data_IF_481766931795
#
_entry.id   IF_481766931795
#
_cell.length_a   1.000
_cell.length_b   1.000
_cell.length_c   1.000
_cell.angle_alpha   90.00
_cell.angle_beta   90.00
_cell.angle_gamma   90.00
#
_symmetry.space_group_name_H-M   'P 1'
#
loop_
_entity.id
_entity.type
_entity.pdbx_description
1 polymer ?
#
# COMPACT_ATOMS: atom_id res chain seq x y z
N UNK A 1 -14.59 -9.97 -11.92
CA UNK A 1 -14.52 -8.44 -11.48
C UNK A 1 -13.52 -7.96 -11.73
N UNK A 2 -13.69 -6.24 -12.30
CA UNK A 2 -12.18 -6.14 -12.92
C UNK A 2 -11.38 -4.98 -12.19
N UNK A 3 -10.39 -4.81 -11.68
CA UNK A 3 -10.02 -3.76 -10.87
C UNK A 3 -10.00 -2.52 -12.15
N UNK A 4 -10.87 -1.80 -11.62
CA UNK A 4 -10.24 -0.54 -12.79
C UNK A 4 -8.85 0.43 -12.00
N UNK A 5 -8.10 -0.18 -12.68
CA UNK A 5 -7.07 0.30 -12.34
C UNK A 5 -6.73 1.73 -13.04
N UNK A 6 -7.06 3.03 -12.04
CA UNK A 6 -6.98 4.64 -12.27
C UNK A 6 -5.49 4.72 -12.71
N UNK A 7 -4.90 4.87 -13.87
CA UNK A 7 -3.63 5.08 -14.15
C UNK A 7 -3.03 6.56 -13.25
N UNK A 8 -3.55 7.21 -12.75
CA UNK A 8 -2.94 8.20 -11.51
C UNK A 8 -2.64 7.93 -10.44
N UNK A 9 -3.07 6.77 -9.82
CA UNK A 9 -2.93 6.45 -7.97
C UNK A 9 -1.59 5.17 -8.17
N UNK A 10 -0.92 4.88 -7.27
CA UNK A 10 -0.05 3.79 -7.04
C UNK A 10 -0.94 2.63 -6.48
N UNK A 11 -0.91 1.85 -6.92
CA UNK A 11 -1.82 0.36 -6.10
C UNK A 11 -0.52 -0.28 -5.93
N UNK A 12 -0.75 -0.94 -4.50
CA UNK A 12 0.46 -1.55 -3.94
C UNK A 12 -0.50 -3.10 -3.49
N UNK A 13 -0.45 -4.20 -4.10
CA UNK A 13 -0.74 -5.64 -3.22
C UNK A 13 0.78 -5.94 -1.61
N UNK A 14 -0.54 -6.23 -1.10
CA UNK A 14 0.06 -6.74 0.12
C UNK A 14 -0.39 -8.18 0.64
N UNK A 15 1.23 -8.92 1.11
CA UNK A 15 0.85 -10.27 1.27
C UNK A 15 1.45 -10.39 2.46
N UNK A 16 0.35 -10.48 4.17
CA UNK A 16 0.98 -11.37 5.23
C UNK A 16 0.80 -12.57 5.32
N UNK A 17 1.49 -13.12 5.32
CA UNK A 17 1.45 -14.70 5.51
C UNK A 17 0.42 -15.69 5.18
N UNK A 18 0.55 -15.38 3.60
CA UNK A 18 -0.47 -16.09 2.92
C UNK A 18 -1.98 -16.09 3.00
N UNK A 19 -2.55 -15.63 4.07
CA UNK A 19 -4.12 -15.57 3.71
C UNK A 19 -4.70 -14.54 3.45
N UNK A 20 -4.09 -12.89 3.91
CA UNK A 20 -4.92 -11.81 3.66
C UNK A 20 -4.07 -11.38 2.82
N UNK A 21 -5.54 -10.56 1.31
CA UNK A 21 -4.59 -9.73 0.31
C UNK A 21 -5.03 -8.06 0.49
N UNK A 22 -4.38 -7.43 0.41
CA UNK A 22 -4.43 -5.95 0.30
C UNK A 22 -4.27 -5.48 -0.63
N UNK A 23 -4.99 -4.32 -1.08
CA UNK A 23 -4.96 -3.47 -2.14
C UNK A 23 -4.86 -1.78 -1.50
N UNK A 24 -3.78 -1.28 -1.95
CA UNK A 24 -3.57 -0.02 -1.44
C UNK A 24 -3.11 0.92 -2.59
N UNK A 25 -4.48 2.08 -2.74
CA UNK A 25 -4.65 2.70 -3.50
C UNK A 25 -3.53 4.21 -2.76
N UNK A 26 -2.49 4.75 -3.19
CA UNK A 26 -2.03 6.17 -2.99
C UNK A 26 -1.92 7.03 -4.17
N UNK A 27 -3.03 8.38 -3.21
CA UNK A 27 -2.86 9.38 -4.41
C UNK A 27 -1.77 10.11 -4.46
N UNK A 28 -1.75 11.41 -4.94
CA UNK A 28 -0.85 12.59 -5.33
C UNK A 28 -0.48 13.27 -4.15
N UNK A 29 -1.53 13.46 -2.93
CA UNK A 29 -1.30 14.16 -2.02
C UNK A 29 -0.95 13.49 -0.93
N UNK A 30 -0.60 12.27 -1.07
CA UNK A 30 -0.29 11.06 -0.03
C UNK A 30 -1.28 11.01 0.78
N UNK A 31 -2.31 11.08 0.53
CA UNK A 31 -3.80 10.38 1.17
C UNK A 31 -3.15 8.34 0.69
N UNK A 32 -3.74 7.72 1.25
CA UNK A 32 -4.00 6.40 1.03
C UNK A 32 -5.42 5.62 1.45
N UNK A 33 -5.99 4.79 0.73
CA UNK A 33 -6.91 4.09 1.26
C UNK A 33 -6.48 2.69 0.94
N UNK A 34 -6.58 1.24 2.20
CA UNK A 34 -6.57 0.06 2.07
C UNK A 34 -7.81 -0.48 1.39
N UNK A 35 -8.27 -1.73 0.63
CA UNK A 35 -8.75 -2.62 0.73
C UNK A 35 -8.78 -3.90 0.25
N UNK A 36 -9.27 -4.63 1.60
CA UNK A 36 -8.92 -6.04 0.91
C UNK A 36 -9.37 -6.83 -0.04
N UNK A 37 -8.89 -7.90 -0.62
CA UNK A 37 -9.63 -8.54 -1.34
C UNK A 37 -11.36 -8.90 -1.65
N UNK A 38 -11.72 -9.29 -0.52
CA UNK A 38 -13.19 -9.39 -0.22
C UNK A 38 -14.17 -7.90 -0.30
N UNK A 39 -13.39 -7.21 -0.40
CA UNK A 39 -13.78 -5.72 -0.58
C UNK A 39 -14.21 -4.71 0.85
N UNK A 40 -13.50 -5.49 1.98
CA UNK A 40 -13.38 -4.18 3.27
C UNK A 40 -12.17 -3.25 3.14
N UNK A 41 -13.19 -2.38 3.18
CA UNK A 41 -11.85 -1.02 3.79
C UNK A 41 -11.69 -1.27 5.08
N UNK A 42 -10.19 -1.21 5.01
CA UNK A 42 -9.40 -0.79 6.44
C UNK A 42 -9.10 0.46 6.29
N UNK A 43 -9.03 1.68 8.06
CA UNK A 43 -8.69 2.19 8.14
C UNK A 43 -7.48 2.69 8.58
N UNK A 44 -6.85 3.60 8.44
CA UNK A 44 -5.26 4.36 8.25
C UNK A 44 -5.42 3.31 10.03
N UNK A 45 -5.54 3.50 10.98
CA UNK A 45 -5.37 2.93 12.31
C UNK A 45 -5.09 1.43 11.59
N UNK A 46 -5.99 0.93 11.34
CA UNK A 46 -5.86 -0.37 11.73
C UNK A 46 -4.35 -0.99 10.67
N UNK A 47 -4.18 -0.26 9.77
CA UNK A 47 -3.31 -0.23 8.74
C UNK A 47 -1.85 -0.06 9.46
N UNK A 48 -1.53 0.78 10.30
CA UNK A 48 -0.95 1.49 11.15
C UNK A 48 -0.56 0.46 12.63
N UNK A 49 -1.40 -0.13 12.56
CA UNK A 49 -1.35 -1.41 13.67
C UNK A 49 -1.14 -2.76 12.71
N UNK A 50 -1.51 -2.68 11.71
CA UNK A 50 -0.84 -3.97 11.16
C UNK A 50 0.60 -3.70 10.66
N UNK A 51 1.29 -2.84 10.23
CA UNK A 51 1.90 -2.30 9.66
C UNK A 51 2.98 -0.95 10.31
N UNK A 52 3.28 -0.86 11.54
CA UNK A 52 4.35 0.47 11.89
C UNK A 52 4.76 1.29 10.89
N UNK A 53 4.75 2.49 10.96
CA UNK A 53 5.50 3.48 10.52
C UNK A 53 4.72 3.55 8.83
N UNK A 54 3.77 2.72 7.93
CA UNK A 54 3.15 2.32 7.06
C UNK A 54 2.82 3.72 6.67
N UNK A 55 1.84 4.79 7.27
CA UNK A 55 1.89 6.28 7.35
C UNK A 55 2.84 7.36 7.08
N UNK A 56 4.21 6.88 7.84
CA UNK A 56 5.29 7.79 7.32
C UNK A 56 6.11 7.13 6.45
N UNK A 57 6.15 5.97 5.64
CA UNK A 57 6.54 5.55 4.56
C UNK A 57 6.15 6.53 3.64
N UNK A 58 4.61 6.25 3.52
CA UNK A 58 4.56 6.59 2.13
C UNK A 58 4.05 8.52 2.16
N UNK A 59 3.99 9.19 3.58
CA UNK A 59 4.46 10.50 3.65
C UNK A 59 5.86 11.01 2.97
N UNK A 60 6.82 10.31 3.85
CA UNK A 60 8.14 10.84 2.70
C UNK A 60 8.74 9.82 2.20
N UNK A 61 8.30 9.04 1.20
CA UNK A 61 8.84 8.67 0.27
C UNK A 61 8.69 9.81 -0.72
N UNK A 62 10.09 9.92 -1.46
CA UNK A 62 9.70 10.91 -3.03
C UNK A 62 9.51 10.01 -4.28
N UNK A 63 9.51 8.59 -4.11
CA UNK A 63 9.14 8.22 -5.28
C UNK A 63 8.35 6.93 -5.00
N UNK A 64 7.88 5.82 -5.92
CA UNK A 64 7.76 4.55 -5.55
C UNK A 64 9.05 3.89 -5.35
N UNK A 65 9.90 3.85 -5.74
CA UNK A 65 11.52 2.68 -5.18
C UNK A 65 11.62 3.57 -4.00
N UNK A 66 11.62 4.79 -3.47
CA UNK A 66 11.63 5.01 -2.37
C UNK A 66 11.04 4.49 -0.67
N UNK A 67 9.54 4.92 -2.00
CA UNK A 67 8.71 3.65 -1.09
C UNK A 67 8.56 2.74 -0.66
N UNK A 68 9.06 1.92 -1.64
CA UNK A 68 8.93 0.18 -2.03
C UNK A 68 9.91 -0.09 -0.76
N UNK A 69 11.20 0.72 -0.97
CA UNK A 69 12.67 0.51 -0.22
C UNK A 69 12.11 0.39 1.51
N UNK A 70 11.19 1.93 2.03
CA UNK A 70 10.96 2.00 2.98
C UNK A 70 10.14 0.89 3.45
N UNK A 71 8.88 0.58 2.53
CA UNK A 71 8.29 -0.55 3.22
C UNK A 71 8.80 -1.80 3.67
N UNK A 72 9.23 -1.99 2.81
CA UNK A 72 10.30 -3.35 2.88
C UNK A 72 11.10 -3.36 4.32
N UNK A 73 11.77 -2.13 4.53
CA UNK A 73 12.40 -2.24 5.91
C UNK A 73 11.66 -1.96 6.89
N UNK A 74 10.10 -1.79 6.77
CA UNK A 74 9.57 -1.78 8.12
C UNK A 74 9.28 -3.01 8.59
N UNK A 75 9.16 -4.28 7.53
CA UNK A 75 8.60 -5.75 8.00
C UNK A 75 9.15 -6.68 7.12
N UNK A 76 9.68 -7.48 7.23
CA UNK A 76 10.27 -9.03 6.75
C UNK A 76 9.35 -10.08 6.67
N UNK A 77 8.07 -9.85 7.27
CA UNK A 77 6.62 -10.63 6.99
C UNK A 77 5.49 -10.42 5.89
N UNK A 78 6.05 -9.22 5.07
CA UNK A 78 4.82 -8.66 4.39
C UNK A 78 5.93 -8.65 3.17
N UNK A 79 5.03 -8.85 2.02
CA UNK A 79 5.68 -8.64 0.50
C UNK A 79 4.91 -8.08 0.34
N UNK A 80 5.20 -6.82 -0.72
CA UNK A 80 4.98 -5.30 -1.20
C UNK A 80 5.26 -6.02 -2.78
N UNK A 81 3.96 -5.67 -3.45
CA UNK A 81 4.09 -5.26 -5.17
C UNK A 81 3.26 -4.07 -5.66
N UNK A 82 4.05 -3.19 -6.11
CA UNK A 82 3.62 -2.39 -7.21
C UNK A 82 2.71 -3.12 -8.20
N UNK A 83 1.45 -2.78 -8.59
CA UNK A 83 0.36 -3.46 -9.32
C UNK A 83 0.40 -2.51 -10.23
N UNK A 84 0.39 -1.20 -10.29
CA UNK A 84 0.00 -0.15 -11.25
C UNK A 84 0.31 1.16 -10.35
N UNK A 85 0.32 2.56 -11.68
CA UNK A 85 0.51 3.92 -11.21
C UNK A 85 2.55 4.19 -10.81
N UNK A 86 2.28 5.58 -10.63
CA UNK A 86 3.99 5.62 -10.02
C UNK A 86 3.64 6.65 -9.02
N UNK A 87 4.58 6.97 -7.47
CA UNK A 87 4.22 8.31 -7.33
C UNK A 87 5.91 8.87 -7.85
N UNK A 88 5.72 10.19 -8.45
CA UNK A 88 6.35 10.65 -8.79
C UNK A 88 7.26 11.97 -8.06
#
# INVERSE_FOLDING_TARGET
MSLRINAANLILEVRSDFDDLYFIEIFDDKTFSVQSVDGNVLSKEDMEAAVAGFSQAVLLSESTDDLMSRLHALTNHIVWYQVSGAIS
#
